data_IF_902437710640
#
_entry.id   IF_902437710640
#
_cell.length_a   1.000
_cell.length_b   1.000
_cell.length_c   1.000
_cell.angle_alpha   90.00
_cell.angle_beta   90.00
_cell.angle_gamma   90.00
#
_symmetry.space_group_name_H-M   'P 1'
#
loop_
_entity.id
_entity.type
_entity.pdbx_description
1 polymer ?
#
# COMPACT_ATOMS: atom_id res chain seq x y z
N UNK A 1 20.54 -11.59 9.83
CA UNK A 1 21.20 -11.49 8.07
C UNK A 1 21.00 -12.43 7.48
N UNK A 2 20.39 -12.68 6.60
CA UNK A 2 20.29 -13.20 5.16
C UNK A 2 20.31 -12.82 3.89
N UNK A 3 21.46 -13.37 3.88
CA UNK A 3 22.12 -13.36 1.94
C UNK A 3 21.07 -14.11 1.44
N UNK A 4 20.48 -13.36 0.35
CA UNK A 4 19.73 -14.28 -0.58
C UNK A 4 20.52 -14.72 -1.62
N UNK A 5 20.73 -15.79 -1.84
CA UNK A 5 21.86 -16.61 -2.69
C UNK A 5 20.93 -16.48 -3.97
N UNK A 6 21.05 -15.80 -5.25
CA UNK A 6 20.46 -15.97 -6.86
C UNK A 6 21.13 -17.17 -7.65
N UNK A 7 22.25 -17.31 -7.78
CA UNK A 7 22.93 -18.18 -8.56
C UNK A 7 21.91 -19.55 -9.06
N UNK A 8 22.24 -19.58 -10.28
CA UNK A 8 21.62 -21.35 -10.86
C UNK A 8 22.60 -21.92 -10.32
N UNK A 9 22.47 -23.19 -10.54
CA UNK A 9 22.97 -24.55 -10.07
C UNK A 9 24.40 -24.14 -11.46
N UNK A 10 24.10 -23.80 -12.65
CA UNK A 10 25.21 -24.07 -13.56
C UNK A 10 26.04 -22.79 -13.32
N UNK A 11 25.65 -21.73 -12.70
CA UNK A 11 26.74 -20.47 -12.38
C UNK A 11 27.31 -21.38 -11.67
N UNK A 12 27.11 -21.52 -10.45
CA UNK A 12 28.18 -22.23 -9.29
C UNK A 12 29.01 -23.43 -10.17
N UNK A 13 28.36 -23.98 -11.14
CA UNK A 13 29.60 -24.67 -11.68
C UNK A 13 30.70 -24.45 -12.77
N UNK A 14 29.87 -23.36 -12.95
CA UNK A 14 31.13 -22.61 -14.41
C UNK A 14 31.80 -21.77 -13.52
N UNK A 15 31.27 -21.38 -12.10
CA UNK A 15 32.00 -20.75 -10.88
C UNK A 15 33.92 -21.70 -10.54
N UNK A 16 33.52 -23.10 -10.68
CA UNK A 16 34.13 -23.94 -10.07
C UNK A 16 34.87 -24.36 -11.25
N UNK A 17 34.90 -24.84 -12.72
CA UNK A 17 35.36 -24.75 -13.28
C UNK A 17 36.48 -23.93 -13.37
N UNK A 18 36.13 -22.86 -13.71
CA UNK A 18 36.92 -21.52 -13.66
C UNK A 18 37.96 -21.04 -12.68
N UNK A 19 37.55 -21.49 -11.39
CA UNK A 19 38.58 -21.49 -10.23
C UNK A 19 39.39 -22.51 -10.13
N UNK A 20 39.26 -23.86 -11.10
CA UNK A 20 40.37 -24.68 -11.31
C UNK A 20 41.38 -24.37 -12.82
N UNK A 21 40.56 -24.06 -14.00
CA UNK A 21 41.23 -23.19 -14.60
C UNK A 21 42.41 -22.44 -14.24
N UNK A 22 42.17 -21.21 -13.70
CA UNK A 22 42.35 -20.40 -12.87
C UNK A 22 44.12 -20.59 -11.80
N UNK A 23 43.42 -21.58 -11.11
CA UNK A 23 44.71 -22.50 -10.13
C UNK A 23 45.20 -22.70 -11.01
N UNK A 24 44.99 -23.72 -12.55
CA UNK A 24 45.92 -24.12 -12.94
C UNK A 24 47.25 -23.18 -13.75
N UNK A 25 46.06 -21.92 -14.52
CA UNK A 25 47.21 -20.86 -15.01
C UNK A 25 48.27 -20.23 -13.55
N UNK A 26 47.69 -19.86 -12.17
CA UNK A 26 48.72 -19.58 -11.44
C UNK A 26 50.13 -20.60 -11.24
N UNK A 27 49.68 -21.95 -11.43
CA UNK A 27 50.62 -22.66 -11.01
C UNK A 27 51.90 -22.64 -12.10
N UNK A 28 51.24 -22.43 -13.59
CA UNK A 28 52.00 -22.44 -14.65
C UNK A 28 52.66 -21.15 -14.51
N UNK A 29 51.87 -19.94 -14.08
CA UNK A 29 52.70 -18.99 -13.95
C UNK A 29 53.82 -18.71 -12.88
N UNK A 30 53.49 -19.25 -11.62
CA UNK A 30 54.77 -19.25 -10.45
C UNK A 30 55.53 -20.60 -10.99
N UNK A 31 55.70 -21.62 -11.53
CA UNK A 31 56.17 -22.21 -12.58
C UNK A 31 57.31 -21.85 -13.32
N UNK A 32 57.16 -21.11 -13.92
CA UNK A 32 57.54 -20.44 -14.87
C UNK A 32 58.49 -19.12 -14.40
N UNK A 33 58.09 -18.58 -13.35
CA UNK A 33 59.00 -17.52 -12.80
C UNK A 33 60.13 -18.38 -11.96
N UNK A 34 59.40 -19.24 -10.93
CA UNK A 34 60.39 -19.92 -10.03
C UNK A 34 61.60 -20.61 -10.89
N UNK A 35 61.26 -20.98 -12.37
CA UNK A 35 62.47 -21.73 -13.08
C UNK A 35 63.21 -20.80 -13.70
N UNK A 36 62.62 -19.66 -14.56
CA UNK A 36 63.45 -18.60 -15.52
C UNK A 36 64.17 -17.81 -14.10
N UNK A 37 64.34 -17.59 -12.77
CA UNK A 37 64.98 -17.38 -11.67
C UNK A 37 66.12 -18.01 -11.64
N UNK A 38 65.99 -19.40 -11.58
CA UNK A 38 66.91 -20.22 -11.12
C UNK A 38 67.95 -21.10 -12.42
N UNK A 39 66.95 -20.93 -13.99
CA UNK A 39 67.52 -21.42 -14.78
C UNK A 39 67.95 -20.67 -16.29
N UNK A 40 67.47 -19.81 -16.66
CA UNK A 40 67.10 -18.50 -17.26
C UNK A 40 66.16 -19.51 -17.99
N UNK A 41 65.39 -20.38 -18.18
CA UNK A 41 64.03 -21.11 -19.43
C UNK A 41 62.80 -21.00 -18.94
N UNK A 42 62.33 -20.80 -19.80
CA UNK A 42 60.64 -21.11 -19.06
C UNK A 42 60.53 -22.62 -19.46
N UNK A 43 59.32 -23.57 -18.74
CA UNK A 43 59.11 -24.48 -18.78
C UNK A 43 57.55 -25.04 -19.56
N UNK A 44 57.11 -23.52 -19.30
CA UNK A 44 56.12 -23.62 -20.74
C UNK A 44 54.85 -23.73 -19.78
N UNK A 45 53.98 -24.64 -20.32
CA UNK A 45 52.54 -24.60 -19.85
C UNK A 45 52.23 -26.08 -18.90
N UNK A 46 54.10 -26.18 -18.19
CA UNK A 46 53.70 -27.77 -17.60
C UNK A 46 53.33 -26.80 -16.20
N UNK A 47 52.11 -27.48 -15.77
CA UNK A 47 51.89 -27.08 -13.78
C UNK A 47 52.85 -27.42 -12.48
N UNK A 48 53.57 -28.37 -13.05
CA UNK A 48 54.26 -29.32 -11.88
C UNK A 48 55.30 -28.57 -11.34
N UNK A 49 56.13 -27.79 -11.67
CA UNK A 49 56.92 -26.88 -10.91
C UNK A 49 56.01 -26.19 -9.82
N UNK A 50 55.58 -24.99 -10.42
CA UNK A 50 54.49 -24.24 -9.41
C UNK A 50 53.84 -25.04 -8.42
N UNK A 51 53.91 -26.71 -8.20
CA UNK A 51 53.08 -27.54 -7.59
C UNK A 51 54.14 -28.09 -6.82
N UNK A 52 55.30 -27.75 -6.96
CA UNK A 52 56.78 -28.78 -6.11
C UNK A 52 56.36 -27.75 -4.63
N UNK A 53 57.17 -28.65 -3.58
CA UNK A 53 56.94 -28.35 -2.09
C UNK A 53 57.35 -27.04 -2.11
N UNK A 54 58.90 -26.46 -2.74
CA UNK A 54 59.09 -25.23 -2.40
C UNK A 54 58.59 -23.84 -3.19
N UNK A 55 57.31 -23.62 -4.24
CA UNK A 55 56.80 -22.99 -4.67
C UNK A 55 55.57 -23.84 -4.53
N UNK A 56 54.70 -24.75 -3.50
CA UNK A 56 53.51 -24.78 -3.73
C UNK A 56 52.46 -23.96 -2.82
N UNK A 57 53.53 -23.12 -1.54
CA UNK A 57 53.08 -21.92 -0.87
C UNK A 57 52.70 -21.22 -1.57
N UNK A 58 53.54 -19.99 -2.64
CA UNK A 58 53.65 -18.78 -3.36
C UNK A 58 52.10 -19.45 -4.00
N UNK A 59 51.91 -20.06 -4.63
CA UNK A 59 50.94 -20.36 -5.48
C UNK A 59 49.63 -20.69 -5.16
N UNK A 60 49.70 -21.14 -4.03
CA UNK A 60 47.85 -21.03 -2.92
C UNK A 60 47.65 -19.43 -2.28
N UNK A 61 48.88 -18.72 -1.98
CA UNK A 61 48.86 -17.65 -1.87
C UNK A 61 48.37 -16.93 -2.20
N UNK A 62 49.05 -16.97 -3.95
CA UNK A 62 48.20 -15.86 -5.46
C UNK A 62 47.04 -15.87 -5.68
N UNK A 63 46.82 -17.81 -5.69
CA UNK A 63 45.49 -18.23 -6.02
C UNK A 63 44.61 -17.60 -4.91
N UNK A 64 44.58 -17.41 -4.02
CA UNK A 64 43.93 -16.78 -2.90
C UNK A 64 43.41 -15.43 -3.01
N UNK A 65 44.56 -14.63 -3.22
CA UNK A 65 44.34 -13.40 -3.26
C UNK A 65 43.76 -12.70 -4.02
N UNK A 66 43.64 -13.27 -5.66
CA UNK A 66 43.44 -13.34 -6.78
C UNK A 66 41.48 -13.81 -7.03
N UNK A 67 41.56 -15.15 -6.35
CA UNK A 67 39.74 -15.56 -5.77
C UNK A 67 39.28 -14.46 -4.84
N UNK A 68 40.29 -13.58 -3.47
CA UNK A 68 39.16 -12.77 -2.89
C UNK A 68 38.99 -11.76 -3.80
N UNK A 69 39.65 -10.98 -4.79
CA UNK A 69 39.44 -10.15 -5.84
C UNK A 69 38.43 -10.24 -6.94
N UNK A 70 38.69 -11.77 -7.49
CA UNK A 70 37.17 -11.93 -8.36
C UNK A 70 35.78 -12.38 -7.20
N UNK A 71 36.11 -12.84 -6.06
CA UNK A 71 34.46 -12.82 -5.26
C UNK A 71 33.86 -11.54 -4.97
N UNK A 72 35.00 -10.54 -4.65
CA UNK A 72 34.42 -9.34 -3.99
C UNK A 72 33.78 -8.75 -5.76
N UNK A 73 34.21 -8.45 -7.01
CA UNK A 73 33.77 -8.47 -7.81
C UNK A 73 32.18 -8.52 -8.59
N UNK A 74 32.37 -10.37 -8.37
CA UNK A 74 31.52 -11.00 -9.16
C UNK A 74 30.12 -11.50 -8.10
N UNK A 75 30.84 -10.74 -6.43
CA UNK A 75 29.41 -11.29 -5.55
C UNK A 75 28.14 -10.18 -5.45
N UNK A 76 28.29 -9.45 -6.32
CA UNK A 76 26.75 -8.52 -6.91
C UNK A 76 25.69 -9.41 -7.53
N UNK A 77 26.68 -10.57 -8.48
CA UNK A 77 26.01 -11.24 -9.40
C UNK A 77 25.40 -12.45 -9.00
N UNK A 78 26.17 -13.19 -7.23
CA UNK A 78 25.56 -14.21 -6.65
C UNK A 78 24.62 -13.72 -5.63
N UNK A 79 25.22 -12.74 -4.64
CA UNK A 79 24.02 -12.03 -3.93
C UNK A 79 23.53 -10.84 -4.57
N UNK A 80 22.06 -10.68 -3.99
CA UNK A 80 21.30 -9.80 -4.55
C UNK A 80 21.63 -8.28 -3.11
N UNK A 81 22.18 -7.57 -3.67
CA UNK A 81 22.93 -6.56 -3.27
C UNK A 81 22.23 -5.31 -3.29
N UNK A 82 21.08 -4.21 -2.78
CA UNK A 82 20.55 -3.39 -2.92
C UNK A 82 22.01 -2.58 -2.18
N UNK A 83 22.62 -1.37 -2.95
CA UNK A 83 23.68 -0.61 -2.81
C UNK A 83 24.31 -0.57 -1.84
N UNK A 84 25.94 -1.10 -1.70
CA UNK A 84 26.62 -0.32 -0.80
C UNK A 84 27.81 -1.74 0.04
N UNK A 85 28.65 -1.10 0.25
CA UNK A 85 30.16 -2.02 0.87
C UNK A 85 29.21 -2.31 2.37
N UNK A 86 28.86 -3.74 2.25
CA UNK A 86 28.74 -4.49 3.63
C UNK A 86 27.31 -5.34 3.21
N UNK A 87 27.38 -6.21 3.77
CA UNK A 87 25.77 -6.91 4.34
C UNK A 87 24.75 -6.26 4.42
N UNK A 88 23.82 -6.23 3.51
CA UNK A 88 22.88 -5.50 3.31
C UNK A 88 21.84 -6.22 4.59
N UNK A 89 21.54 -5.37 5.52
CA UNK A 89 19.79 -5.97 5.96
C UNK A 89 18.93 -5.78 4.75
N UNK A 90 18.56 -6.26 5.04
CA UNK A 90 17.09 -6.00 3.91
C UNK A 90 16.21 -5.25 4.54
N UNK A 91 16.66 -3.89 3.39
CA UNK A 91 15.61 -2.97 3.77
C UNK A 91 14.28 -3.70 3.71
N UNK A 92 13.12 -4.01 4.38
CA UNK A 92 12.13 -4.04 4.43
C UNK A 92 11.08 -2.77 3.81
N UNK A 93 11.08 -2.76 2.09
CA UNK A 93 10.74 -1.49 1.95
C UNK A 93 11.22 -1.30 0.45
N UNK A 94 11.77 -2.22 -0.02
CA UNK A 94 11.51 -1.42 -1.69
C UNK A 94 10.07 -1.16 -1.83
N UNK A 95 10.26 0.03 -2.96
CA UNK A 95 8.84 0.02 -3.75
C UNK A 95 8.23 -1.15 -4.28
N UNK A 96 6.77 -1.18 -3.49
CA UNK A 96 5.98 -2.34 -3.85
C UNK A 96 5.91 -3.49 -3.08
N UNK A 97 6.86 -3.73 -1.78
CA UNK A 97 6.92 -4.47 -0.54
C UNK A 97 5.55 -4.71 0.25
N UNK A 98 4.57 -4.91 -0.17
CA UNK A 98 3.26 -5.07 0.78
C UNK A 98 3.09 -6.82 1.76
N UNK A 99 2.80 -7.04 2.86
CA UNK A 99 2.65 -7.60 3.61
C UNK A 99 1.58 -7.90 4.04
N UNK A 100 0.56 -8.61 4.94
CA UNK A 100 -0.19 -8.89 5.88
C UNK A 100 0.22 -8.24 6.96
N UNK A 101 -0.12 -7.26 7.21
CA UNK A 101 -0.18 -7.08 8.67
C UNK A 101 -0.46 -7.82 10.16
N UNK A 102 0.39 -7.69 10.96
CA UNK A 102 0.27 -9.16 12.18
C UNK A 102 -1.16 -7.93 12.85
N UNK A 103 -1.72 -8.45 13.84
CA UNK A 103 -2.42 -7.70 15.37
C UNK A 103 -2.22 -6.72 15.91
N UNK A 104 -0.23 -7.37 16.24
CA UNK A 104 0.08 -6.42 16.44
C UNK A 104 0.49 -5.07 15.76
N UNK A 105 0.57 -5.49 14.73
CA UNK A 105 0.96 -4.16 13.75
C UNK A 105 0.03 -3.16 13.67
N UNK A 106 -1.07 -3.78 13.79
CA UNK A 106 -2.58 -2.77 13.56
C UNK A 106 -2.78 -1.93 14.88
N UNK A 107 -2.86 -3.07 16.18
CA UNK A 107 -3.10 -2.62 17.30
C UNK A 107 -1.83 -0.81 17.69
N UNK A 108 -0.66 -0.98 16.92
CA UNK A 108 0.03 -0.19 17.21
C UNK A 108 0.44 1.24 16.34
N UNK A 109 -0.57 1.08 15.19
CA UNK A 109 -0.66 1.77 13.76
C UNK A 109 -1.69 3.16 15.08
N UNK A 110 -0.73 4.07 14.31
CA UNK A 110 -0.77 6.02 14.97
C UNK A 110 -2.46 6.46 14.96
N UNK A 111 -2.95 5.65 13.94
CA UNK A 111 -4.34 6.69 13.97
C UNK A 111 -5.41 5.24 14.21
N UNK A 112 -4.84 3.92 14.83
CA UNK A 112 -5.65 2.83 15.18
C UNK A 112 -6.36 3.41 16.92
N UNK A 113 -7.55 3.34 16.94
CA UNK A 113 -8.08 3.41 18.35
C UNK A 113 -8.68 2.13 18.81
N UNK A 114 -8.39 1.46 20.28
CA UNK A 114 -9.30 0.43 20.80
C UNK A 114 -10.63 0.69 21.46
N UNK A 115 -11.81 0.20 21.05
CA UNK A 115 -12.75 0.74 21.32
C UNK A 115 -13.30 -0.92 21.98
N UNK A 116 -14.09 -0.43 23.24
CA UNK A 116 -14.81 -1.83 23.65
C UNK A 116 -16.25 -2.31 23.31
N UNK A 117 -16.39 -3.43 22.31
CA UNK A 117 -18.17 -3.81 22.32
C UNK A 117 -19.36 -3.60 23.02
N UNK A 118 -18.93 -3.91 24.46
CA UNK A 118 -19.90 -3.94 25.28
C UNK A 118 -20.22 -2.21 25.84
N UNK A 119 -19.33 -1.43 25.51
CA UNK A 119 -19.95 0.35 25.83
C UNK A 119 -20.84 0.73 25.51
N UNK A 120 -21.62 1.55 25.70
CA UNK A 120 -22.81 2.21 25.19
C UNK A 120 -22.40 3.67 24.24
N UNK A 121 -21.61 4.02 24.89
CA UNK A 121 -20.59 5.00 24.15
C UNK A 121 -19.32 5.25 23.42
N UNK A 122 -18.76 5.45 22.37
CA UNK A 122 -17.28 5.22 21.86
C UNK A 122 -16.45 6.57 22.36
N UNK A 123 -14.98 6.80 22.18
CA UNK A 123 -14.36 7.80 22.14
C UNK A 123 -13.70 7.91 20.72
N UNK A 124 -13.51 6.84 20.01
CA UNK A 124 -13.41 6.81 18.94
C UNK A 124 -14.76 5.83 17.89
N UNK A 125 -14.54 6.27 16.30
CA UNK A 125 -15.18 5.34 15.22
C UNK A 125 -14.22 5.95 14.27
N UNK A 126 -14.50 4.19 12.98
CA UNK A 126 -14.11 4.74 12.20
C UNK A 126 -14.30 3.28 11.50
N UNK A 127 -13.28 2.98 10.59
CA UNK A 127 -13.60 1.49 9.92
C UNK A 127 -12.79 0.49 10.57
N UNK A 128 -13.97 -0.49 11.20
CA UNK A 128 -13.54 -1.55 11.63
C UNK A 128 -11.96 -2.46 10.92
N UNK A 129 -10.90 -2.62 11.80
CA UNK A 129 -9.65 -3.46 11.17
C UNK A 129 -9.62 -4.78 11.78
N UNK A 130 -9.58 -5.03 13.08
CA UNK A 130 -9.85 -6.04 13.91
C UNK A 130 -10.44 -6.31 14.65
N UNK A 131 -10.87 -7.23 15.50
CA UNK A 131 -11.59 -7.62 16.50
C UNK A 131 -10.94 -8.59 17.39
N UNK A 132 -10.89 -8.38 18.63
CA UNK A 132 -10.49 -9.85 19.71
C UNK A 132 -11.34 -9.84 21.03
N UNK A 133 -11.68 -10.57 21.54
CA UNK A 133 -12.41 -10.85 22.64
C UNK A 133 -13.11 -9.56 23.09
N UNK A 134 -14.51 -9.12 22.42
CA UNK A 134 -14.85 -8.30 22.73
C UNK A 134 -14.37 -6.32 22.22
N UNK A 135 -13.08 -6.45 21.88
CA UNK A 135 -12.67 -5.51 21.69
C UNK A 135 -12.63 -5.05 20.31
N UNK A 136 -12.45 -3.79 19.82
CA UNK A 136 -12.39 -3.76 18.31
C UNK A 136 -11.39 -2.50 18.09
N UNK A 137 -10.47 -2.68 16.84
CA UNK A 137 -9.65 -1.45 16.74
C UNK A 137 -10.09 -0.98 15.26
N UNK A 138 -10.66 0.41 15.21
CA UNK A 138 -11.00 1.08 14.22
C UNK A 138 -9.94 2.02 13.69
N UNK A 139 -9.67 2.49 12.76
CA UNK A 139 -9.15 3.84 11.61
C UNK A 139 -10.23 4.77 12.17
N UNK A 140 -9.74 5.74 13.23
CA UNK A 140 -9.82 7.47 13.45
C UNK A 140 -9.44 8.03 13.09
N UNK A 141 -8.69 7.90 11.98
CA UNK A 141 -7.87 9.28 11.20
C UNK A 141 -9.16 9.53 10.25
N UNK A 142 -8.52 10.46 9.69
CA UNK A 142 -9.41 11.25 8.39
C UNK A 142 -8.81 10.96 7.32
N UNK A 143 -8.92 9.55 6.69
CA UNK A 143 -8.81 8.75 6.16
C UNK A 143 -10.04 8.11 5.45
N UNK A 144 -9.65 8.32 3.69
CA UNK A 144 -10.93 7.88 2.92
C UNK A 144 -10.44 5.92 2.44
N UNK A 145 -11.16 5.56 2.75
CA UNK A 145 -11.39 4.08 2.91
C UNK A 145 -11.87 3.46 1.45
N UNK A 146 -11.70 2.76 0.63
CA UNK A 146 -11.98 1.97 -0.41
C UNK A 146 -12.15 0.17 -0.10
N UNK A 147 -13.51 -0.26 -0.12
CA UNK A 147 -13.56 -1.33 -0.01
C UNK A 147 -14.42 -2.42 -0.78
N UNK A 148 -13.72 -2.80 -1.47
CA UNK A 148 -13.74 -3.93 -2.54
C UNK A 148 -13.84 -5.66 -2.14
N UNK A 149 -15.40 -5.81 -3.25
CA UNK A 149 -15.38 -7.30 -3.15
C UNK A 149 -16.92 -8.00 -3.60
N UNK A 150 -16.54 -9.20 -4.27
CA UNK A 150 -17.82 -9.39 -4.97
C UNK A 150 -19.12 -9.41 -4.51
N UNK A 151 -20.35 -9.78 -5.38
CA UNK A 151 -21.59 -9.76 -4.33
C UNK A 151 -21.73 -11.10 -3.70
N UNK A 152 -21.76 -10.62 -2.37
CA UNK A 152 -22.36 -11.87 -1.35
C UNK A 152 -20.97 -12.35 -0.74
N UNK A 153 -19.76 -11.26 -0.60
CA UNK A 153 -18.29 -11.41 -0.12
C UNK A 153 -18.76 -10.88 1.28
N UNK A 154 -20.31 -10.65 2.00
CA UNK A 154 -20.16 -9.78 2.94
C UNK A 154 -19.79 -8.57 3.72
N UNK A 155 -19.57 -7.45 2.83
CA UNK A 155 -19.10 -6.33 2.48
C UNK A 155 -20.23 -5.88 3.83
N UNK A 156 -21.78 -5.64 3.06
CA UNK A 156 -22.56 -5.08 4.33
C UNK A 156 -22.49 -5.56 5.63
N UNK A 157 -22.32 -6.60 5.73
CA UNK A 157 -22.55 -7.35 7.36
C UNK A 157 -21.20 -7.16 7.59
N UNK A 158 -20.07 -7.13 7.29
CA UNK A 158 -19.09 -7.62 8.28
C UNK A 158 -18.47 -5.88 8.20
N UNK A 159 -18.62 -4.64 7.61
CA UNK A 159 -17.91 -4.03 7.46
C UNK A 159 -19.02 -2.54 7.81
N UNK A 160 -20.24 -2.63 6.84
CA UNK A 160 -20.93 -1.43 6.59
C UNK A 160 -21.79 -1.38 7.58
N UNK A 161 -22.67 -2.63 8.06
CA UNK A 161 -23.49 -2.47 9.50
C UNK A 161 -22.64 -2.11 10.83
N UNK A 162 -21.46 -2.86 10.63
CA UNK A 162 -20.53 -2.61 12.39
C UNK A 162 -20.10 -1.03 12.26
N UNK A 163 -20.01 -0.16 11.05
CA UNK A 163 -19.08 1.15 11.04
C UNK A 163 -20.17 1.78 11.29
N UNK A 164 -21.76 1.35 11.11
CA UNK A 164 -22.78 2.67 11.46
C UNK A 164 -23.14 2.61 12.64
N UNK A 165 -23.05 1.42 13.21
CA UNK A 165 -23.50 1.27 14.75
C UNK A 165 -22.23 2.18 15.41
N UNK A 166 -20.93 1.81 15.06
CA UNK A 166 -19.56 2.20 15.57
C UNK A 166 -19.74 3.73 15.70
N UNK A 167 -19.76 4.30 14.44
CA UNK A 167 -20.46 5.92 13.82
C UNK A 167 -21.53 6.22 15.24
N UNK A 168 -22.85 5.64 15.41
CA UNK A 168 -23.54 5.77 16.07
C UNK A 168 -23.61 5.82 17.69
N UNK A 169 -22.32 5.02 17.78
CA UNK A 169 -22.13 4.99 19.63
C UNK A 169 -21.12 6.18 20.05
N UNK A 170 -20.38 6.96 18.90
CA UNK A 170 -19.70 7.82 19.08
C UNK A 170 -20.36 9.04 18.48
N UNK A 171 -21.70 9.23 18.03
CA UNK A 171 -22.69 9.95 17.77
C UNK A 171 -22.46 11.12 16.57
N UNK A 172 -21.49 10.15 15.87
CA UNK A 172 -21.29 11.37 14.33
C UNK A 172 -22.65 11.02 13.61
N UNK A 173 -22.88 12.41 12.63
CA UNK A 173 -23.37 12.31 11.36
C UNK A 173 -23.12 11.28 10.69
N UNK A 174 -24.20 10.79 9.57
CA UNK A 174 -23.96 9.62 8.54
C UNK A 174 -24.92 10.08 7.59
N UNK A 175 -24.10 10.15 6.07
CA UNK A 175 -24.77 10.27 4.80
C UNK A 175 -24.21 8.80 4.25
N UNK A 176 -25.52 8.04 3.97
CA UNK A 176 -25.51 7.18 3.38
C UNK A 176 -26.26 6.69 2.54
N UNK A 177 -25.65 5.81 1.47
CA UNK A 177 -26.33 5.65 -0.05
C UNK A 177 -26.64 4.22 0.11
N UNK A 178 -27.90 3.63 -0.02
CA UNK A 178 -28.28 2.66 0.59
C UNK A 178 -29.42 2.25 -1.06
N UNK A 179 -28.37 1.28 -2.35
CA UNK A 179 -28.90 1.57 -3.27
C UNK A 179 -30.63 -0.03 -3.42
N UNK A 180 -30.08 -0.77 -2.16
CA UNK A 180 -31.14 -2.20 -2.32
C UNK A 180 -32.14 -1.32 -0.74
N UNK A 181 -32.06 -0.91 -0.08
CA UNK A 181 -32.72 -0.69 1.43
C UNK A 181 -31.91 -1.22 2.42
N UNK A 182 -31.12 -2.24 2.39
CA UNK A 182 -30.17 -3.16 3.01
C UNK A 182 -30.20 -2.57 4.50
N UNK A 183 -29.02 -1.63 4.26
CA UNK A 183 -28.28 -1.05 5.31
C UNK A 183 -29.75 0.16 6.34
N UNK A 184 -30.53 0.63 5.71
CA UNK A 184 -31.67 1.70 6.57
C UNK A 184 -32.68 0.20 7.26
N UNK A 185 -33.12 -1.10 6.23
CA UNK A 185 -33.72 -1.95 7.10
C UNK A 185 -33.17 -2.17 8.50
N UNK A 186 -31.57 -2.81 8.51
CA UNK A 186 -30.77 -3.39 9.30
C UNK A 186 -31.00 -2.37 10.54
N UNK A 187 -30.41 -0.74 10.26
CA UNK A 187 -30.11 0.05 11.08
C UNK A 187 -31.20 1.16 11.90
N UNK A 188 -32.13 1.47 11.03
CA UNK A 188 -33.14 2.15 11.09
C UNK A 188 -33.62 2.48 13.09
N UNK A 189 -33.89 1.02 13.14
CA UNK A 189 -34.53 1.09 14.42
C UNK A 189 -33.40 1.60 15.72
N UNK A 190 -32.28 0.74 15.19
CA UNK A 190 -31.12 0.98 16.37
C UNK A 190 -31.20 2.54 16.27
N UNK A 191 -30.97 3.22 15.14
CA UNK A 191 -30.23 4.66 15.71
C UNK A 191 -31.19 5.12 15.36
N UNK A 192 -32.83 4.90 16.01
CA UNK A 192 -33.64 6.05 16.40
C UNK A 192 -33.90 5.57 17.89
N UNK A 193 -33.69 4.23 18.41
CA UNK A 193 -33.44 3.83 19.52
C UNK A 193 -32.69 5.36 20.07
N UNK A 194 -31.13 5.35 19.44
CA UNK A 194 -30.24 6.62 19.88
C UNK A 194 -30.31 7.54 19.80
N UNK A 195 -31.54 8.00 19.15
CA UNK A 195 -32.39 9.54 19.33
C UNK A 195 -31.52 9.74 17.91
N UNK A 196 -31.40 9.73 16.90
CA UNK A 196 -30.65 9.85 15.01
C UNK A 196 -31.84 10.40 15.13
N UNK A 197 -32.17 11.73 14.39
CA UNK A 197 -32.82 12.23 13.11
C UNK A 197 -32.29 11.64 11.70
N UNK A 198 -33.33 10.52 11.60
CA UNK A 198 -33.27 9.60 10.03
C UNK A 198 -34.25 10.18 8.84
N UNK A 199 -33.53 11.08 8.81
CA UNK A 199 -33.96 11.53 6.77
C UNK A 199 -33.68 10.54 5.77
N UNK A 200 -35.18 10.00 5.36
CA UNK A 200 -34.95 9.19 4.42
C UNK A 200 -35.47 9.49 2.53
N UNK A 201 -34.28 9.70 1.75
CA UNK A 201 -34.52 10.03 0.99
C UNK A 201 -34.84 8.54 0.05
N UNK A 202 -35.94 8.36 -0.48
CA UNK A 202 -36.25 7.33 -1.20
C UNK A 202 -36.51 7.56 -2.49
N UNK A 203 -35.97 7.63 -3.67
CA UNK A 203 -36.15 7.58 -4.75
C UNK A 203 -36.58 6.78 -5.82
N UNK A 204 -36.91 5.63 -4.95
CA UNK A 204 -37.43 4.26 -6.27
C UNK A 204 -38.94 4.46 -5.57
N UNK A 205 -39.15 4.86 -4.63
CA UNK A 205 -40.99 5.07 -4.09
C UNK A 205 -40.65 6.48 -2.87
N UNK A 206 -40.89 7.63 -3.71
CA UNK A 206 -41.45 8.65 -2.98
C UNK A 206 -41.90 8.91 -1.99
N UNK A 207 -42.72 8.03 -2.00
CA UNK A 207 -44.05 8.03 -1.36
C UNK A 207 -43.64 7.69 0.13
N UNK A 208 -42.88 6.82 0.76
CA UNK A 208 -42.17 5.49 1.71
C UNK A 208 -40.97 6.46 2.20
N UNK A 209 -40.79 7.73 1.49
CA UNK A 209 -39.70 8.66 2.23
C UNK A 209 -39.56 9.79 2.88
N UNK A 210 -38.89 10.38 3.12
CA UNK A 210 -39.43 12.15 3.82
C UNK A 210 -39.07 13.39 1.88
N UNK A 211 -39.88 14.10 2.52
CA UNK A 211 -40.18 14.69 1.29
C UNK A 211 -39.41 16.00 1.63
N UNK A 212 -38.56 16.26 0.53
CA UNK A 212 -37.31 17.08 0.66
C UNK A 212 -37.32 18.38 -0.56
N UNK A 213 -37.20 19.73 0.23
CA UNK A 213 -37.79 20.70 -0.91
C UNK A 213 -36.33 21.46 -0.91
N UNK A 214 -35.44 21.74 -2.10
CA UNK A 214 -33.98 21.82 -1.86
C UNK A 214 -34.32 22.87 -2.21
N UNK A 215 -35.30 24.19 -2.78
CA UNK A 215 -35.34 25.12 -2.46
C UNK A 215 -36.04 26.37 -1.26
N UNK A 216 -36.32 25.22 -0.09
CA UNK A 216 -36.51 25.47 0.92
C UNK A 216 -35.56 26.61 2.07
N UNK A 217 -34.10 26.21 1.90
CA UNK A 217 -33.04 26.58 2.60
C UNK A 217 -32.97 27.97 1.44
N UNK A 218 -32.76 28.11 0.51
CA UNK A 218 -32.30 29.44 -0.29
C UNK A 218 -33.33 30.10 0.27
N UNK A 219 -34.45 30.02 0.23
CA UNK A 219 -35.92 31.14 0.00
C UNK A 219 -36.10 31.78 1.52
N UNK A 220 -35.52 30.44 2.88
CA UNK A 220 -35.54 30.92 3.89
C UNK A 220 -34.18 32.40 4.25
N UNK A 221 -33.21 32.02 4.06
CA UNK A 221 -32.13 32.94 4.09
C UNK A 221 -32.22 34.04 2.94
N UNK A 222 -33.22 34.13 1.83
CA UNK A 222 -33.83 35.24 1.09
C UNK A 222 -34.62 36.23 2.00
N UNK A 223 -35.55 35.50 2.84
CA UNK A 223 -36.26 36.27 3.83
C UNK A 223 -35.74 36.35 5.10
N UNK A 224 -34.76 36.24 5.14
CA UNK A 224 -33.75 36.55 6.68
C UNK A 224 -32.78 38.12 5.85
N UNK A 225 -32.36 37.89 4.62
CA UNK A 225 -31.98 39.28 4.05
C UNK A 225 -30.43 38.61 3.47
N UNK A 226 -30.15 37.47 4.22
CA UNK A 226 -28.84 37.08 3.51
C UNK A 226 -29.17 36.22 2.00
N UNK A 227 -28.73 37.95 1.10
CA UNK A 227 -29.26 37.30 -0.57
C UNK A 227 -28.07 36.83 -1.07
N UNK A 228 -26.49 37.19 -0.63
CA UNK A 228 -25.59 36.72 -1.49
C UNK A 228 -25.79 35.16 -1.08
N UNK A 229 -25.74 34.39 0.05
CA UNK A 229 -25.75 33.07 0.59
C UNK A 229 -27.20 32.11 -0.15
N UNK A 230 -27.78 33.38 -0.50
CA UNK A 230 -29.31 32.05 -0.80
C UNK A 230 -29.07 32.14 -2.61
N UNK A 231 -28.47 33.08 -3.46
CA UNK A 231 -28.16 33.34 -4.45
C UNK A 231 -27.05 31.90 -4.97
N UNK A 232 -25.88 31.91 -3.84
CA UNK A 232 -25.23 30.91 -3.94
C UNK A 232 -25.92 29.56 -4.13
N UNK A 233 -26.85 29.62 -3.05
CA UNK A 233 -27.27 28.13 -3.12
C UNK A 233 -28.50 28.21 -4.36
N UNK A 234 -29.03 28.73 -4.90
CA UNK A 234 -29.76 28.80 -5.90
C UNK A 234 -29.08 28.35 -7.30
N UNK A 235 -28.02 29.17 -7.42
CA UNK A 235 -26.98 28.96 -8.20
C UNK A 235 -26.62 27.64 -8.11
N UNK A 236 -25.91 26.90 -7.09
CA UNK A 236 -25.62 25.74 -6.92
C UNK A 236 -26.68 24.53 -7.33
N UNK A 237 -27.83 25.18 -7.19
CA UNK A 237 -28.83 23.86 -7.41
C UNK A 237 -29.30 23.95 -8.89
N UNK A 238 -29.28 25.36 -9.34
CA UNK A 238 -28.90 25.43 -10.90
C UNK A 238 -28.77 24.70 -11.52
N UNK A 239 -27.51 24.97 -11.52
CA UNK A 239 -25.57 24.31 -12.14
C UNK A 239 -26.49 22.73 -11.86
N UNK A 240 -26.15 22.19 -10.77
CA UNK A 240 -27.14 20.09 -10.58
C UNK A 240 -27.73 20.17 -11.21
N UNK A 241 -29.07 20.96 -11.44
CA UNK A 241 -30.62 20.39 -11.97
C UNK A 241 -30.03 20.61 -13.36
N UNK A 242 -29.43 21.30 -14.12
CA UNK A 242 -29.58 22.30 -15.63
C UNK A 242 -28.36 21.21 -16.39
N UNK A 243 -27.53 20.15 -15.59
CA UNK A 243 -26.29 20.07 -15.52
C UNK A 243 -26.40 19.19 -17.16
N UNK A 244 -26.31 19.39 -18.11
CA UNK A 244 -26.07 18.55 -19.29
C UNK A 244 -24.36 18.22 -19.91
N UNK A 245 -24.11 16.45 -18.91
CA UNK A 245 -22.59 16.15 -19.82
C UNK A 245 -22.75 15.96 -21.61
N UNK A 246 -23.15 16.28 -22.12
CA UNK A 246 -23.30 16.39 -23.59
C UNK A 246 -22.98 17.95 -24.18
N UNK A 247 -23.61 18.50 -23.83
CA UNK A 247 -23.17 20.24 -23.57
C UNK A 247 -21.32 20.30 -24.10
N UNK A 248 -21.52 20.88 -25.27
CA UNK A 248 -20.06 21.52 -25.98
C UNK A 248 -19.70 22.71 -25.41
N UNK A 249 -20.68 23.86 -25.04
CA UNK A 249 -20.50 25.11 -24.51
C UNK A 249 -21.17 25.08 -23.39
N UNK A 250 -20.33 25.35 -22.50
CA UNK A 250 -20.69 26.28 -20.98
C UNK A 250 -21.66 27.14 -21.14
N UNK A 251 -21.57 28.14 -21.84
CA UNK A 251 -22.56 29.61 -21.77
C UNK A 251 -24.01 29.12 -21.56
N UNK A 252 -24.45 27.98 -22.00
CA UNK A 252 -26.24 27.54 -21.85
C UNK A 252 -26.23 27.59 -21.02
N UNK A 253 -25.43 26.38 -20.33
CA UNK A 253 -25.60 26.01 -18.68
C UNK A 253 -25.31 27.20 -18.25
N UNK A 254 -24.86 28.08 -18.07
CA UNK A 254 -24.35 29.07 -16.79
C UNK A 254 -25.51 29.98 -17.71
N UNK A 255 -26.01 30.51 -18.41
CA UNK A 255 -27.09 31.13 -18.41
C UNK A 255 -28.47 30.38 -18.07
N UNK A 256 -28.56 29.41 -18.44
CA UNK A 256 -30.01 28.52 -18.03
C UNK A 256 -29.83 28.58 -16.36
N UNK A 257 -28.69 28.62 -15.91
CA UNK A 257 -28.65 28.67 -14.27
C UNK A 257 -28.84 30.28 -13.98
N UNK A 258 -28.14 31.25 -14.43
CA UNK A 258 -28.89 33.01 -14.60
C UNK A 258 -30.11 33.05 -14.10
N UNK A 259 -30.54 32.33 -15.03
CA UNK A 259 -31.67 32.77 -15.44
C UNK A 259 -32.96 32.08 -14.50
N UNK A 260 -32.87 31.04 -13.99
CA UNK A 260 -33.45 29.85 -12.66
C UNK A 260 -33.15 31.04 -11.92
N UNK A 261 -32.09 31.44 -11.27
CA UNK A 261 -31.54 32.65 -10.18
C UNK A 261 -32.43 33.83 -10.14
N UNK A 262 -32.89 34.18 -11.32
CA UNK A 262 -33.45 35.24 -11.61
C UNK A 262 -34.95 35.45 -11.40
N UNK A 263 -35.83 33.55 -11.51
CA UNK A 263 -37.05 33.43 -10.89
C UNK A 263 -37.52 33.97 -9.62
#
# INVERSE_FOLDING_TARGET
MKLKFKAEPKDILYFVLFSIFLFYLIAVGVGNLSSYSQTGYLVGFNPLPGLSEKNLFGTVLFFIIIMIGIVMMVSSYFFERESGFGFAKEKKGGDGYSKWAKPKDIKSARDVKEINESDYSYKAAGVPLYSEKGKIWVDDGESHSLIIGATGSGKTYCIVNPLVHILAKKGESMIITDPKGEIFENNANFLRDRGYNILLLNFRNPQKGNSWNPLSLPYKLYKSGNYDKSNELLRDLAINILHDEKADDPFWQNTSADYFVGL
#
